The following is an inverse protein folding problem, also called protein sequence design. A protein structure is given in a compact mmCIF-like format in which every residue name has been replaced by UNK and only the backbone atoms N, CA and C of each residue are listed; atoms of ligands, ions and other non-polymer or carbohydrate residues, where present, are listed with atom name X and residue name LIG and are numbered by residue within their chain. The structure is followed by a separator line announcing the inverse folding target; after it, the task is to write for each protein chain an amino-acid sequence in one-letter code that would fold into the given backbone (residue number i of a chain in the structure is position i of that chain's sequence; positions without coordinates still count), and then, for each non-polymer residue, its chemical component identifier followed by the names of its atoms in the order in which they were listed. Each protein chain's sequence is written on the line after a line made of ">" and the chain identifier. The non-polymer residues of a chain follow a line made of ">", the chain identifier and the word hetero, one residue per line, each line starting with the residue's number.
data_IF_521224930291
#
_entry.id   IF_521224930291
#
_cell.length_a   1.000
_cell.length_b   1.000
_cell.length_c   1.000
_cell.angle_alpha   90.00
_cell.angle_beta   90.00
_cell.angle_gamma   90.00
#
_symmetry.space_group_name_H-M   'P 1'
#
loop_
_entity.id
_entity.type
_entity.pdbx_description
1 polymer ?
#
# COMPACT_ATOMS: atom_id res chain seq x y z
N UNK A 1 23.33 5.47 26.16
CA UNK A 1 21.93 5.06 26.56
C UNK A 1 20.73 4.46 25.34
N UNK A 2 19.92 3.43 25.92
CA UNK A 2 18.94 3.16 24.34
C UNK A 2 17.73 4.06 24.89
N UNK A 3 17.22 4.04 23.45
CA UNK A 3 16.27 4.78 23.76
C UNK A 3 14.76 4.02 23.69
N UNK A 4 14.39 3.12 22.35
CA UNK A 4 13.91 2.17 22.36
C UNK A 4 14.39 0.82 21.46
N UNK A 5 14.37 0.20 21.74
CA UNK A 5 14.46 -1.19 20.98
C UNK A 5 13.67 -2.27 20.95
N UNK A 6 13.86 -2.49 19.59
CA UNK A 6 13.27 -3.29 18.15
C UNK A 6 14.48 -4.47 18.10
N UNK A 7 13.83 -6.36 18.55
CA UNK A 7 14.71 -7.16 18.68
C UNK A 7 13.55 -8.46 17.30
N UNK A 8 14.69 -7.29 16.10
CA UNK A 8 14.36 -7.93 14.73
C UNK A 8 15.42 -8.10 13.90
N UNK A 9 15.93 -8.66 13.48
CA UNK A 9 16.52 -8.88 11.95
C UNK A 9 16.11 -8.07 11.17
N UNK A 10 15.87 -7.03 10.85
CA UNK A 10 15.54 -6.64 9.67
C UNK A 10 15.36 -5.14 8.60
N UNK A 11 15.52 -5.12 7.30
CA UNK A 11 15.90 -4.27 6.79
C UNK A 11 14.90 -2.99 7.05
N UNK A 12 15.07 -1.85 7.44
CA UNK A 12 14.31 -0.88 8.19
C UNK A 12 14.02 0.54 6.74
N UNK A 13 12.44 1.26 7.15
CA UNK A 13 12.71 2.44 6.65
C UNK A 13 11.34 3.14 7.52
N UNK A 14 11.91 4.45 7.54
CA UNK A 14 11.18 6.01 8.25
C UNK A 14 10.23 6.63 7.74
N UNK A 15 9.34 6.17 9.09
CA UNK A 15 8.09 6.83 8.05
C UNK A 15 8.83 8.19 7.61
N UNK A 16 7.77 9.06 6.80
CA UNK A 16 7.93 10.00 6.02
C UNK A 16 7.78 10.89 7.41
N UNK A 17 8.63 12.27 7.34
CA UNK A 17 9.06 13.70 8.03
C UNK A 17 7.78 14.55 8.01
N UNK A 18 6.74 14.42 7.41
CA UNK A 18 5.43 14.69 7.34
C UNK A 18 4.34 14.47 7.81
N UNK A 19 4.51 13.14 8.84
CA UNK A 19 4.21 12.37 9.83
C UNK A 19 3.97 13.20 10.98
N UNK A 20 3.00 13.35 11.81
CA UNK A 20 3.12 14.06 13.30
C UNK A 20 3.65 12.69 14.28
N UNK A 21 3.21 11.26 13.74
CA UNK A 21 3.59 10.47 14.57
C UNK A 21 5.01 9.73 13.69
N UNK A 22 6.08 9.02 14.07
CA UNK A 22 7.37 8.00 14.09
C UNK A 22 6.56 6.94 13.93
N UNK A 23 7.27 6.90 13.03
CA UNK A 23 7.03 5.00 12.60
C UNK A 23 7.76 4.04 11.74
N UNK A 24 8.25 2.92 12.76
CA UNK A 24 9.33 2.15 11.74
C UNK A 24 9.07 1.25 10.79
N UNK A 25 9.03 0.72 9.48
CA UNK A 25 8.14 0.00 8.96
C UNK A 25 10.15 -1.30 8.51
N UNK A 26 9.44 -2.59 9.60
CA UNK A 26 10.81 -3.70 9.38
C UNK A 26 10.39 -4.60 8.73
N UNK A 27 11.27 -5.08 7.77
CA UNK A 27 10.88 -6.14 6.67
C UNK A 27 11.47 -7.38 7.07
N UNK A 28 11.69 -8.37 7.01
CA UNK A 28 12.48 -9.33 7.33
C UNK A 28 13.46 -9.70 5.59
N UNK A 29 14.47 -10.07 6.43
CA UNK A 29 16.06 -9.73 5.77
C UNK A 29 16.13 -10.92 4.59
N UNK A 30 16.33 -10.90 3.56
CA UNK A 30 16.73 -12.01 2.38
C UNK A 30 18.14 -12.45 2.99
N UNK A 31 18.17 -12.97 2.63
CA UNK A 31 19.48 -14.02 2.62
C UNK A 31 20.18 -14.16 4.52
N UNK A 32 19.51 -13.68 5.26
CA UNK A 32 19.73 -13.81 6.75
C UNK A 32 19.19 -14.71 7.18
N UNK A 33 19.29 -15.45 8.22
CA UNK A 33 18.75 -16.72 9.13
C UNK A 33 18.41 -15.74 10.57
N UNK A 34 17.55 -15.56 10.83
CA UNK A 34 16.82 -14.98 12.34
C UNK A 34 17.29 -16.39 13.10
N UNK A 35 17.21 -15.54 14.55
CA UNK A 35 17.59 -16.62 15.46
C UNK A 35 16.43 -17.80 15.49
N UNK A 36 15.33 -18.25 14.99
CA UNK A 36 14.10 -18.91 15.11
C UNK A 36 13.94 -19.58 14.36
N UNK A 37 15.40 -19.30 12.73
CA UNK A 37 15.51 -20.05 11.74
C UNK A 37 13.82 -20.51 10.76
N UNK A 38 13.15 -19.06 10.81
CA UNK A 38 12.03 -18.96 10.23
C UNK A 38 11.74 -18.81 8.97
N UNK A 39 11.26 -19.48 7.88
CA UNK A 39 11.08 -19.11 6.70
C UNK A 39 10.18 -18.02 6.27
N UNK A 40 9.09 -17.73 7.03
CA UNK A 40 8.18 -16.81 6.87
C UNK A 40 8.46 -15.33 6.85
N UNK A 41 8.56 -14.77 5.89
CA UNK A 41 8.65 -13.18 5.67
C UNK A 41 7.88 -12.51 5.77
N UNK A 42 8.16 -11.22 6.52
CA UNK A 42 6.82 -10.30 6.67
C UNK A 42 7.34 -9.10 7.12
N UNK A 43 6.26 -7.97 6.36
CA UNK A 43 6.40 -6.33 6.62
C UNK A 43 5.53 -6.17 8.16
N UNK A 44 6.43 -5.40 9.13
CA UNK A 44 5.72 -5.12 10.27
C UNK A 44 6.28 -3.97 10.14
N UNK A 45 5.08 -2.86 11.54
CA UNK A 45 5.22 -1.33 10.72
C UNK A 45 5.31 -1.01 12.97
N UNK A 46 6.35 -0.71 13.43
CA UNK A 46 6.00 -0.06 14.88
C UNK A 46 6.35 1.02 14.93
N UNK A 47 5.03 1.64 15.85
CA UNK A 47 4.92 3.10 16.52
C UNK A 47 5.75 3.23 17.25
N UNK A 48 6.99 4.42 16.98
CA UNK A 48 7.60 5.01 18.23
C UNK A 48 7.01 6.62 19.21
N UNK A 49 7.00 5.84 19.96
CA UNK A 49 6.34 6.57 20.99
C UNK A 49 7.59 7.20 21.53
N UNK A 50 8.68 7.93 21.99
CA UNK A 50 8.90 8.75 22.21
C UNK A 50 8.93 9.31 24.15
N UNK A 51 7.56 9.55 24.36
CA UNK A 51 7.12 10.37 25.65
C UNK A 51 7.53 8.89 26.91
N UNK A 52 6.90 7.90 25.92
CA UNK A 52 6.86 7.10 27.32
C UNK A 52 8.72 6.55 27.27
N UNK A 53 9.35 6.13 28.85
CA UNK A 53 10.39 5.61 29.36
C UNK A 53 10.67 4.40 29.20
N UNK A 54 9.59 3.66 28.58
CA UNK A 54 9.65 1.88 28.31
C UNK A 54 10.68 1.76 26.66
N UNK A 55 11.92 1.05 26.95
CA UNK A 55 12.54 0.38 26.06
C UNK A 55 11.66 -0.45 24.66
N UNK A 56 10.50 -1.14 25.01
CA UNK A 56 9.46 -1.52 24.07
C UNK A 56 8.54 -0.45 23.38
N UNK A 57 8.72 -1.03 21.83
CA UNK A 57 8.11 -0.58 20.58
C UNK A 57 6.77 -1.15 20.31
N UNK A 58 5.17 -0.68 20.51
CA UNK A 58 4.66 -1.46 20.31
C UNK A 58 4.31 -1.61 18.61
N UNK A 59 4.15 -3.02 18.25
CA UNK A 59 3.59 -3.15 16.73
C UNK A 59 2.04 -2.79 16.38
N UNK A 60 2.48 -1.79 15.29
CA UNK A 60 1.03 -0.97 15.02
C UNK A 60 0.78 -1.61 13.65
N UNK A 61 1.38 -2.26 12.64
CA UNK A 61 0.72 -3.02 11.75
C UNK A 61 1.37 -4.38 11.39
N UNK A 62 1.13 -5.18 10.44
CA UNK A 62 2.08 -6.23 10.31
C UNK A 62 1.40 -7.04 8.53
N UNK A 63 2.16 -7.59 7.71
CA UNK A 63 1.73 -8.63 6.62
C UNK A 63 2.18 -9.38 5.81
N UNK A 64 2.22 -10.63 5.94
CA UNK A 64 2.86 -11.47 5.56
C UNK A 64 3.39 -11.33 4.11
N UNK A 65 4.12 -11.46 4.01
CA UNK A 65 4.67 -11.67 2.37
C UNK A 65 5.77 -12.77 1.97
N UNK A 66 5.29 -13.38 0.73
CA UNK A 66 5.95 -14.56 0.09
C UNK A 66 7.39 -14.40 0.29
N UNK A 67 8.35 -13.64 0.25
CA UNK A 67 9.76 -12.77 -0.24
C UNK A 67 9.81 -12.36 1.20
N UNK A 68 11.30 -12.07 0.80
CA UNK A 68 12.16 -11.45 1.96
C UNK A 68 12.85 -10.35 1.06
N UNK A 69 12.64 -9.17 2.26
CA UNK A 69 13.32 -8.11 1.73
C UNK A 69 14.56 -7.72 1.25
N UNK A 70 15.36 -7.18 0.05
CA UNK A 70 16.44 -6.48 0.20
C UNK A 70 16.97 -5.44 1.06
N UNK A 71 15.70 -4.38 0.76
CA UNK A 71 15.82 -3.19 1.25
C UNK A 71 14.26 -2.81 1.11
N UNK A 72 14.01 -1.47 1.57
CA UNK A 72 12.71 -1.08 2.11
C UNK A 72 12.92 0.48 1.91
N UNK A 73 11.89 1.51 1.63
CA UNK A 73 12.12 2.40 1.72
C UNK A 73 10.32 3.30 1.96
N UNK A 74 10.05 3.90 2.23
CA UNK A 74 8.76 4.66 2.84
C UNK A 74 8.84 5.96 2.68
N UNK A 75 7.80 6.42 0.94
CA UNK A 75 7.38 7.76 1.07
C UNK A 75 6.77 8.38 1.20
N UNK A 76 6.57 9.78 1.45
CA UNK A 76 5.21 10.78 2.02
C UNK A 76 4.19 10.52 0.54
N UNK A 77 4.41 9.60 -0.44
CA UNK A 77 3.21 9.45 -1.66
C UNK A 77 2.22 9.44 -1.36
N UNK A 78 1.03 10.52 -1.97
CA UNK A 78 -0.70 9.91 -1.23
C UNK A 78 -0.92 10.04 -0.49
N UNK A 79 -0.06 10.90 0.77
CA UNK A 79 -0.31 11.81 1.87
C UNK A 79 -1.27 12.77 1.76
N UNK A 80 -1.76 13.45 0.08
CA UNK A 80 -2.81 13.95 -0.12
C UNK A 80 -3.70 13.70 0.51
N UNK A 81 -4.28 12.63 0.31
CA UNK A 81 -5.40 12.06 0.94
C UNK A 81 -5.91 11.83 2.38
N UNK A 82 -6.93 11.85 2.24
CA UNK A 82 -7.84 11.91 3.92
C UNK A 82 -7.19 10.38 4.43
N UNK A 83 -6.60 10.13 5.30
CA UNK A 83 -6.25 9.21 6.33
C UNK A 83 -4.77 8.31 5.70
N UNK A 84 -4.24 8.94 4.77
CA UNK A 84 -3.00 8.26 4.16
C UNK A 84 -1.60 8.49 4.48
N UNK A 85 -0.87 7.61 5.23
CA UNK A 85 0.67 7.70 5.72
C UNK A 85 1.42 7.16 4.81
N UNK A 86 1.32 7.51 3.45
CA UNK A 86 2.26 7.18 2.10
C UNK A 86 2.09 5.79 1.96
N UNK A 87 3.42 5.72 1.30
CA UNK A 87 3.30 3.99 0.61
C UNK A 87 4.60 3.64 0.88
N UNK A 88 5.16 2.28 1.65
CA UNK A 88 6.49 1.63 1.76
C UNK A 88 6.31 0.66 0.44
N UNK A 89 7.43 0.79 -0.06
CA UNK A 89 8.28 -0.02 -1.18
C UNK A 89 9.26 -0.86 -0.40
N UNK A 90 9.32 -1.88 -0.87
CA UNK A 90 9.79 -3.66 -0.80
C UNK A 90 10.70 -3.91 -1.91
N UNK A 91 11.84 -4.19 -1.99
CA UNK A 91 12.52 -4.81 -3.16
C UNK A 91 12.53 -5.95 -2.42
N UNK A 92 12.19 -7.00 -3.07
CA UNK A 92 12.59 -9.01 -2.68
C UNK A 92 13.80 -9.55 -3.25
N UNK A 93 14.06 -10.90 -2.76
CA UNK A 93 14.65 -11.67 -2.85
C UNK A 93 14.82 -11.92 -4.77
N UNK A 94 13.92 -12.18 -5.13
CA UNK A 94 13.34 -12.52 -6.75
C UNK A 94 13.25 -11.20 -7.30
N UNK A 95 13.82 -10.42 -6.98
CA UNK A 95 14.14 -9.13 -8.02
C UNK A 95 12.64 -8.01 -8.55
N UNK A 96 11.24 -8.50 -7.11
CA UNK A 96 10.45 -8.29 -7.17
C UNK A 96 10.48 -6.87 -6.52
N UNK A 97 9.35 -5.92 -6.53
CA UNK A 97 9.45 -5.04 -6.03
C UNK A 97 7.73 -5.07 -5.74
N UNK A 98 7.40 -5.08 -4.15
CA UNK A 98 6.17 -4.44 -3.91
C UNK A 98 5.50 -3.11 -3.33
N UNK A 99 4.56 -2.56 -3.31
CA UNK A 99 4.11 -1.46 -2.78
C UNK A 99 2.81 -1.80 -1.60
N UNK A 100 2.88 -1.37 -0.58
CA UNK A 100 2.09 -1.45 0.41
C UNK A 100 1.33 -0.11 0.78
N UNK A 101 0.18 0.32 0.72
CA UNK A 101 -0.34 1.46 1.31
C UNK A 101 -0.62 1.53 2.57
N UNK A 102 -0.15 2.86 3.24
CA UNK A 102 0.28 3.24 4.84
C UNK A 102 -0.68 3.65 4.88
N UNK A 103 -2.50 3.37 5.44
CA UNK A 103 -2.85 4.40 5.95
C UNK A 103 -3.56 4.37 7.88
N UNK A 104 -3.78 5.33 8.09
CA UNK A 104 -3.87 5.70 9.87
C UNK A 104 -4.45 4.35 10.15
N UNK A 105 -5.76 3.58 9.91
CA UNK A 105 -5.80 2.76 10.70
C UNK A 105 -4.77 1.65 10.77
N UNK A 106 -3.56 1.22 9.51
CA UNK A 106 -2.69 0.29 9.67
C UNK A 106 -1.26 0.54 10.10
N UNK A 107 -1.56 1.98 10.40
CA UNK A 107 -0.05 2.32 11.09
C UNK A 107 -0.62 2.55 12.74
N UNK A 108 -1.43 2.89 13.23
CA UNK A 108 -1.89 3.19 14.38
C UNK A 108 -2.75 2.38 15.30
N UNK A 109 -3.26 1.04 14.65
CA UNK A 109 -3.99 -0.04 15.03
C UNK A 109 -3.33 -1.06 15.17
N UNK A 110 -2.93 -1.83 16.73
CA UNK A 110 -2.46 -2.74 17.07
C UNK A 110 -2.80 -4.01 16.13
N UNK A 111 -1.90 -4.82 15.23
CA UNK A 111 -2.29 -5.57 14.90
C UNK A 111 -3.20 -5.83 13.16
N UNK A 112 -3.12 -4.52 13.17
CA UNK A 112 -3.41 -4.14 11.84
C UNK A 112 -3.34 -4.78 10.60
N UNK A 113 -3.53 -5.11 9.36
CA UNK A 113 -3.11 -5.61 8.11
C UNK A 113 -2.61 -4.94 7.36
N UNK A 114 -1.63 -4.51 6.38
CA UNK A 114 -1.26 -3.68 5.71
C UNK A 114 -1.69 -3.82 4.28
N UNK A 115 -2.07 -3.02 3.28
CA UNK A 115 -2.76 -3.19 1.81
C UNK A 115 -1.29 -3.28 1.25
N UNK A 116 -1.36 -4.49 0.77
CA UNK A 116 -0.96 -4.43 -0.50
C UNK A 116 -1.50 -3.63 -1.90
N UNK A 117 -0.62 -3.17 -2.52
CA UNK A 117 -0.78 -2.58 -3.57
C UNK A 117 -0.72 -3.50 -4.78
N UNK A 118 -1.91 -3.62 -5.15
CA UNK A 118 -2.16 -4.42 -6.56
C UNK A 118 -2.47 -3.59 -7.80
N UNK A 119 -1.41 -3.47 -8.63
CA UNK A 119 -1.33 -2.72 -9.76
C UNK A 119 -2.96 -2.88 -10.52
N UNK A 120 -2.86 -1.45 -11.64
CA UNK A 120 -4.49 -1.47 -11.90
C UNK A 120 -4.29 -2.41 -13.37
N UNK A 121 -3.63 -3.48 -13.14
CA UNK A 121 -3.64 -3.69 -14.79
C UNK A 121 -4.31 -5.15 -14.21
N UNK A 122 -5.81 -4.77 -14.08
CA UNK A 122 -6.66 -6.21 -14.56
C UNK A 122 -5.97 -5.76 -15.75
N UNK A 123 -6.41 -6.96 -16.85
CA UNK A 123 -6.77 -6.69 -18.40
C UNK A 123 -7.61 -5.97 -18.57
N UNK A 124 -7.54 -5.04 -19.29
CA UNK A 124 -8.47 -4.42 -20.34
C UNK A 124 -9.24 -4.90 -20.76
N UNK A 125 -10.51 -5.20 -20.65
CA UNK A 125 -11.64 -5.60 -21.60
C UNK A 125 -11.66 -4.86 -22.77
N UNK A 126 -11.63 -5.24 -23.96
CA UNK A 126 -12.02 -4.16 -25.12
C UNK A 126 -13.21 -3.15 -25.43
N UNK A 127 -14.20 -3.65 -24.51
CA UNK A 127 -15.14 -3.55 -24.25
C UNK A 127 -15.59 -2.30 -23.00
N UNK A 128 -14.16 -1.94 -22.67
CA UNK A 128 -14.13 -0.77 -21.44
C UNK A 128 -13.17 0.16 -22.00
N UNK A 129 -12.30 0.23 -23.10
CA UNK A 129 -12.04 1.22 -23.51
C UNK A 129 -13.03 2.14 -24.36
N UNK A 130 -13.24 3.65 -24.13
CA UNK A 130 -13.85 4.34 -24.41
C UNK A 130 -12.80 4.77 -25.27
N UNK A 131 -13.04 4.31 -26.85
CA UNK A 131 -11.54 5.23 -27.98
C UNK A 131 -12.35 6.19 -27.90
N UNK A 132 -11.85 7.39 -26.93
CA UNK A 132 -11.63 9.08 -27.69
C UNK A 132 -10.46 8.99 -28.19
N UNK A 133 -10.72 9.24 -29.67
CA UNK A 133 -9.79 9.83 -30.56
C UNK A 133 -9.39 11.29 -30.30
N UNK A 134 -8.63 11.77 -29.92
CA UNK A 134 -7.91 13.15 -29.48
C UNK A 134 -8.11 13.94 -30.86
N UNK A 135 -7.80 13.14 -31.85
CA UNK A 135 -8.18 14.12 -33.33
C UNK A 135 -9.62 14.35 -34.31
N UNK A 136 -10.17 14.06 -33.35
CA UNK A 136 -11.71 14.32 -33.87
C UNK A 136 -12.61 14.58 -32.75
N UNK A 137 -13.20 16.14 -33.07
CA UNK A 137 -13.92 16.17 -32.05
C UNK A 137 -15.27 14.96 -31.61
N UNK A 138 -16.08 15.11 -30.56
CA UNK A 138 -17.12 14.16 -30.50
C UNK A 138 -18.11 14.09 -31.37
N UNK A 139 -18.30 13.11 -32.59
CA UNK A 139 -19.34 13.25 -33.18
C UNK A 139 -20.83 13.33 -32.58
N UNK A 140 -21.58 14.61 -32.42
CA UNK A 140 -22.69 14.51 -31.65
C UNK A 140 -23.62 13.46 -32.27
N UNK A 141 -24.32 12.80 -31.74
CA UNK A 141 -25.42 11.53 -31.50
C UNK A 141 -26.93 12.25 -32.78
N UNK A 142 -26.77 12.27 -33.72
CA UNK A 142 -28.13 12.42 -34.28
C UNK A 142 -29.31 12.46 -32.97
N UNK A 143 -30.19 13.29 -33.24
CA UNK A 143 -31.56 13.54 -32.62
C UNK A 143 -31.93 12.32 -32.69
N UNK A 144 -32.80 11.70 -31.89
CA UNK A 144 -33.29 10.35 -31.68
C UNK A 144 -34.66 10.50 -32.24
N UNK A 145 -34.82 9.79 -33.40
CA UNK A 145 -35.88 10.00 -34.16
C UNK A 145 -37.53 9.61 -33.26
N UNK A 146 -38.56 10.59 -33.68
CA UNK A 146 -39.79 10.04 -32.94
C UNK A 146 -40.66 8.97 -32.90
N UNK A 147 -40.60 7.98 -31.77
CA UNK A 147 -41.50 6.50 -31.97
C UNK A 147 -42.20 6.95 -32.50
N UNK A 148 -43.14 6.42 -33.55
CA UNK A 148 -44.35 6.32 -33.88
C UNK A 148 -45.34 5.53 -32.74
N UNK A 149 -46.33 6.17 -32.17
CA UNK A 149 -47.25 5.52 -31.47
C UNK A 149 -48.00 4.80 -32.46
N UNK A 150 -48.52 3.52 -32.62
CA UNK A 150 -49.46 2.91 -32.89
C UNK A 150 -50.64 2.58 -31.55
N UNK A 151 -51.22 3.34 -32.12
CA UNK A 151 -52.61 3.03 -31.12
C UNK A 151 -53.27 1.91 -31.83
N UNK A 152 -53.37 0.76 -30.85
CA UNK A 152 -53.84 -0.55 -31.49
C UNK A 152 -55.22 -0.65 -30.86
N UNK A 153 -56.77 -0.22 -31.63
CA UNK A 153 -57.80 -0.25 -31.35
C UNK A 153 -58.30 -1.54 -31.36
N UNK A 154 -58.85 -1.88 -30.18
CA UNK A 154 -60.09 -3.00 -30.39
C UNK A 154 -60.79 -2.83 -29.04
#
# INVERSE_FOLDING_TARGET
>A
MKVKEIARTANVAWSPATMQDVHIACGTVAQQLDATFSTSARLEVFSLDLASSGLAVPLAGTVDSPLRFHKLAWSAHGQERVNACGVIAGGSDNGTITLWAADKSSVNTEGAQLKQMIPPYRPVRPSTLKKTNPFHPPISSPPEAPTPKYSSGT
#
